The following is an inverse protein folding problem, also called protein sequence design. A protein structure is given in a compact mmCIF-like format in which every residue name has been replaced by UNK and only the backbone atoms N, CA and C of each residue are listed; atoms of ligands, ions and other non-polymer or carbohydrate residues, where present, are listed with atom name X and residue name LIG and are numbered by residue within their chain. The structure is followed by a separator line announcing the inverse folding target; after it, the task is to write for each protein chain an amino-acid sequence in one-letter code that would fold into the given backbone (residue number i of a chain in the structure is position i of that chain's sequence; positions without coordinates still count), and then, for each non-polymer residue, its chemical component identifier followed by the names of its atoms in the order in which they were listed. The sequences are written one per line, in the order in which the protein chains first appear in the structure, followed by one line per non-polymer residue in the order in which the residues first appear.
data_IF_766492470479
#
_entry.id   IF_766492470479
#
_cell.length_a   1.000
_cell.length_b   1.000
_cell.length_c   1.000
_cell.angle_alpha   90.00
_cell.angle_beta   90.00
_cell.angle_gamma   90.00
#
_symmetry.space_group_name_H-M   'P 1'
#
loop_
_entity.id
_entity.type
_entity.pdbx_description
1 polymer ?
#
# COMPACT_ATOMS: atom_id res chain seq x y z
N UNK A 1 5.30 -26.52 30.33
CA UNK A 1 5.31 -25.66 29.44
C UNK A 1 6.06 -25.45 28.76
N UNK A 2 7.42 -25.15 28.65
CA UNK A 2 9.28 -24.78 28.42
C UNK A 2 8.64 -26.07 26.75
N UNK A 3 8.63 -27.04 26.89
CA UNK A 3 8.62 -28.43 26.03
C UNK A 3 7.97 -28.38 25.21
N UNK A 4 6.27 -27.16 25.34
CA UNK A 4 5.50 -27.44 23.80
C UNK A 4 6.03 -26.21 23.37
N UNK A 5 6.44 -25.22 23.66
CA UNK A 5 6.73 -24.07 22.78
C UNK A 5 8.67 -23.84 22.57
N UNK A 6 9.12 -24.97 23.09
CA UNK A 6 10.77 -25.08 22.75
C UNK A 6 11.23 -23.48 23.53
N UNK A 7 12.62 -24.58 24.09
CA UNK A 7 14.15 -23.87 24.94
C UNK A 7 14.52 -22.90 23.28
N UNK A 8 14.61 -22.09 23.56
CA UNK A 8 15.21 -20.83 22.76
C UNK A 8 14.62 -20.06 21.56
N UNK A 9 15.44 -18.99 20.88
CA UNK A 9 15.26 -18.41 19.58
C UNK A 9 14.97 -18.82 18.02
N UNK A 10 13.72 -19.25 18.14
CA UNK A 10 13.63 -19.39 17.00
C UNK A 10 11.93 -20.38 16.87
N UNK A 11 11.42 -20.63 18.05
CA UNK A 11 10.24 -21.37 17.76
C UNK A 11 8.74 -20.37 17.42
N UNK A 12 8.85 -19.56 17.11
CA UNK A 12 7.55 -18.47 17.21
C UNK A 12 8.41 -16.97 16.56
N UNK A 13 8.73 -16.90 15.81
CA UNK A 13 8.68 -15.89 15.55
C UNK A 13 7.61 -15.07 14.33
N UNK A 14 7.05 -14.59 14.67
CA UNK A 14 5.62 -13.51 13.75
C UNK A 14 6.14 -13.43 12.17
N UNK A 15 5.29 -13.92 11.72
CA UNK A 15 5.92 -14.07 10.20
C UNK A 15 5.87 -12.15 9.84
N UNK A 16 6.73 -11.59 8.53
CA UNK A 16 6.84 -10.85 8.55
C UNK A 16 5.63 -10.13 7.39
N UNK A 17 4.99 -9.13 7.33
CA UNK A 17 3.90 -8.76 6.42
C UNK A 17 4.42 -8.77 5.24
N UNK A 18 3.68 -9.59 4.26
CA UNK A 18 4.72 -9.99 2.77
C UNK A 18 3.79 -8.66 1.78
N UNK A 19 4.37 -8.27 0.72
CA UNK A 19 3.98 -7.31 -0.57
C UNK A 19 2.92 -8.19 -0.87
N UNK A 20 1.16 -7.95 -1.05
CA UNK A 20 0.13 -8.31 -1.54
C UNK A 20 0.33 -8.13 -3.19
N UNK A 21 0.82 -6.62 -3.58
CA UNK A 21 0.63 -6.55 -4.69
C UNK A 21 2.01 -5.20 -4.87
N UNK A 22 1.69 -5.09 -6.19
CA UNK A 22 2.52 -4.33 -6.94
C UNK A 22 1.86 -3.66 -8.08
N UNK A 23 1.60 -2.52 -8.07
CA UNK A 23 1.02 -1.91 -9.41
C UNK A 23 1.40 -0.70 -9.61
N UNK A 24 1.23 -0.27 -11.17
CA UNK A 24 1.91 0.97 -11.69
C UNK A 24 0.81 1.55 -12.74
N UNK A 25 0.26 3.12 -12.13
CA UNK A 25 -0.56 3.83 -12.67
C UNK A 25 0.29 4.99 -14.07
N UNK A 26 0.21 4.68 -14.93
CA UNK A 26 0.85 5.72 -15.60
C UNK A 26 -0.70 6.66 -16.13
N UNK A 27 -0.33 7.81 -16.58
CA UNK A 27 -1.33 8.56 -17.32
C UNK A 27 -0.35 8.74 -18.74
N UNK A 28 -1.07 8.12 -19.93
CA UNK A 28 -0.04 8.11 -21.00
C UNK A 28 0.02 9.66 -21.83
N UNK A 29 -0.65 10.32 -20.90
CA UNK A 29 -0.30 11.89 -21.34
C UNK A 29 0.38 12.33 -20.86
N UNK A 30 0.78 11.63 -19.92
CA UNK A 30 1.85 12.87 -18.90
C UNK A 30 3.10 12.72 -19.46
N UNK A 31 4.26 13.54 -20.00
CA UNK A 31 5.48 14.04 -19.97
C UNK A 31 6.13 15.03 -18.56
N UNK A 32 7.22 14.55 -18.44
CA UNK A 32 7.96 15.54 -17.11
C UNK A 32 8.12 16.77 -18.11
N UNK A 33 8.05 17.12 -19.44
CA UNK A 33 8.15 18.68 -20.20
C UNK A 33 6.91 19.18 -20.21
N UNK A 34 5.86 18.64 -20.16
CA UNK A 34 4.01 19.14 -20.18
C UNK A 34 3.56 19.03 -18.57
N UNK A 35 4.43 18.97 -17.85
CA UNK A 35 3.62 18.95 -16.04
C UNK A 35 4.24 19.77 -15.89
N UNK A 36 3.72 20.82 -14.43
CA UNK A 36 4.34 21.77 -13.43
C UNK A 36 3.41 21.65 -12.22
N UNK A 37 3.90 22.30 -11.44
CA UNK A 37 3.30 22.27 -10.15
C UNK A 37 2.94 20.89 -9.49
N UNK A 38 3.54 19.96 -9.56
CA UNK A 38 3.84 17.95 -9.44
C UNK A 38 3.85 18.27 -8.07
N UNK A 39 2.85 17.54 -7.28
CA UNK A 39 2.62 17.90 -5.53
C UNK A 39 2.07 16.78 -4.89
N UNK A 40 2.42 16.12 -3.88
CA UNK A 40 1.91 14.70 -3.18
C UNK A 40 1.48 15.28 -1.93
N UNK A 41 0.62 15.05 -1.65
CA UNK A 41 -0.06 15.63 -0.25
C UNK A 41 -0.57 14.40 0.64
N UNK A 42 -0.19 14.30 1.84
CA UNK A 42 -1.50 13.17 2.68
C UNK A 42 -1.87 14.53 3.78
N UNK A 43 -3.60 13.88 3.66
CA UNK A 43 -4.44 14.35 4.45
C UNK A 43 -4.47 13.95 5.94
N UNK A 44 -3.90 14.53 6.89
CA UNK A 44 -3.82 13.33 8.17
C UNK A 44 -5.44 13.19 8.52
N UNK A 45 -6.15 14.26 8.53
CA UNK A 45 -7.63 14.23 9.02
C UNK A 45 -8.59 13.40 8.27
N UNK A 46 -8.01 12.70 7.14
CA UNK A 46 -9.55 12.04 5.75
C UNK A 46 -8.49 10.91 5.81
N UNK A 47 -7.62 10.41 6.36
CA UNK A 47 -6.44 9.78 6.04
C UNK A 47 -6.11 9.53 4.31
N UNK A 48 -6.56 10.39 3.38
CA UNK A 48 -6.33 10.24 2.16
C UNK A 48 -4.83 10.98 1.88
N UNK A 49 -3.59 10.00 0.57
CA UNK A 49 -2.59 10.29 0.17
C UNK A 49 -3.53 10.82 -1.37
N UNK A 50 -2.33 11.99 -1.82
CA UNK A 50 -2.91 12.32 -3.19
C UNK A 50 -1.53 12.73 -4.05
N UNK A 51 -1.89 12.80 -4.84
CA UNK A 51 -0.83 13.41 -6.47
C UNK A 51 -1.38 14.47 -7.30
N UNK A 52 -1.39 15.80 -7.34
CA UNK A 52 -1.75 16.83 -7.88
C UNK A 52 -0.55 17.02 -9.28
N UNK A 53 -1.05 17.83 -10.15
CA UNK A 53 -0.38 18.28 -11.23
C UNK A 53 -0.65 19.47 -12.00
N UNK A 54 -0.57 20.58 -12.89
CA UNK A 54 -0.58 20.89 -13.89
C UNK A 54 -0.06 20.64 -15.39
N UNK A 55 -0.78 20.21 -16.17
CA UNK A 55 -0.16 19.74 -17.53
C UNK A 55 0.18 21.19 -18.49
N UNK A 56 0.76 21.36 -19.30
CA UNK A 56 0.82 22.29 -20.32
C UNK A 56 0.19 23.59 -20.76
N UNK A 57 -1.11 22.85 -20.55
CA UNK A 57 -2.35 23.81 -20.54
C UNK A 57 -3.00 24.23 -19.41
N UNK A 58 -2.51 24.05 -18.43
CA UNK A 58 -2.97 24.57 -17.04
C UNK A 58 -3.99 23.87 -16.52
N UNK A 59 -4.25 23.07 -17.56
CA UNK A 59 -5.21 21.41 -16.46
C UNK A 59 -4.77 20.92 -15.36
N UNK A 60 -5.60 20.78 -13.98
CA UNK A 60 -5.19 20.01 -12.81
C UNK A 60 -5.44 18.48 -12.53
N UNK A 61 -4.69 17.91 -12.71
CA UNK A 61 -4.93 16.41 -12.52
C UNK A 61 -4.84 16.22 -11.64
N UNK A 62 -5.91 14.85 -11.12
CA UNK A 62 -6.01 14.70 -9.85
C UNK A 62 -5.66 13.12 -9.24
N UNK A 63 -5.11 12.47 -8.35
CA UNK A 63 -5.20 10.97 -8.21
C UNK A 63 -5.37 10.90 -6.29
N UNK A 64 -6.32 10.54 -5.95
CA UNK A 64 -6.86 10.24 -4.66
C UNK A 64 -6.61 8.74 -4.27
N UNK A 65 -6.23 8.31 -2.93
CA UNK A 65 -5.90 7.10 -2.29
C UNK A 65 -6.32 6.52 -0.72
N UNK A 66 -7.50 6.28 -0.05
CA UNK A 66 -7.08 5.77 1.05
C UNK A 66 -7.53 4.56 1.26
N UNK A 67 -7.17 3.92 2.24
CA UNK A 67 -7.75 2.52 3.18
C UNK A 67 -8.79 2.61 3.78
N UNK A 68 -9.06 2.06 3.89
CA UNK A 68 -10.94 2.23 4.62
C UNK A 68 -11.47 1.84 6.09
N UNK A 69 -11.04 2.08 6.82
CA UNK A 69 -10.96 1.44 8.05
C UNK A 69 -12.65 0.96 8.32
N UNK A 70 -13.22 1.25 7.53
CA UNK A 70 -14.84 0.75 7.48
C UNK A 70 -15.23 -0.32 7.03
N UNK A 71 -14.61 -0.46 5.28
CA UNK A 71 -14.84 -1.63 4.47
C UNK A 71 -13.81 -2.45 4.47
N UNK A 72 -12.23 -2.24 4.99
CA UNK A 72 -10.96 -3.22 4.75
C UNK A 72 -10.79 -3.05 3.30
N UNK A 73 -10.75 -1.95 2.74
CA UNK A 73 -10.30 -2.20 0.79
C UNK A 73 -9.41 -0.89 1.06
N UNK A 74 -9.10 -0.69 -0.31
CA UNK A 74 -7.83 0.44 -0.59
C UNK A 74 -8.70 0.98 -1.90
N UNK A 75 -9.01 2.34 -2.18
CA UNK A 75 -9.64 2.73 -2.91
C UNK A 75 -9.21 4.04 -3.14
N UNK A 76 -8.48 3.75 -5.04
CA UNK A 76 -7.62 4.95 -5.34
C UNK A 76 -8.41 5.21 -6.91
N UNK A 77 -9.07 6.26 -6.66
CA UNK A 77 -9.95 7.72 -7.73
C UNK A 77 -8.79 8.15 -8.37
N UNK A 78 -9.10 8.59 -9.82
CA UNK A 78 -8.34 9.11 -10.71
C UNK A 78 -9.65 9.52 -11.60
N UNK A 79 -9.13 10.74 -11.94
CA UNK A 79 -9.91 11.95 -12.52
C UNK A 79 -9.33 12.99 -13.57
N UNK A 80 -9.96 12.91 -14.68
CA UNK A 80 -9.82 13.73 -15.51
C UNK A 80 -10.09 15.29 -15.34
N UNK A 81 -9.29 16.06 -15.64
CA UNK A 81 -9.51 17.62 -15.44
C UNK A 81 -11.17 17.95 -16.54
N UNK A 82 -11.56 18.97 -16.61
CA UNK A 82 -12.99 19.30 -16.85
C UNK A 82 -12.41 19.57 -18.59
N UNK A 83 -12.72 18.74 -19.55
CA UNK A 83 -12.65 19.02 -21.04
C UNK A 83 -12.04 17.31 -21.64
N UNK A 84 -10.83 17.20 -20.61
CA UNK A 84 -10.14 15.87 -20.89
C UNK A 84 -10.99 14.22 -20.68
N UNK A 85 -10.25 13.76 -21.17
CA UNK A 85 -10.45 12.08 -20.99
C UNK A 85 -9.07 11.61 -20.52
N UNK A 86 -9.27 10.51 -19.71
CA UNK A 86 -8.30 9.46 -18.79
C UNK A 86 -8.02 8.77 -20.45
N UNK A 87 -6.83 8.66 -20.29
CA UNK A 87 -6.07 6.99 -21.23
C UNK A 87 -4.64 7.23 -20.05
N UNK A 88 -4.95 6.19 -19.26
CA UNK A 88 -3.78 5.50 -18.15
C UNK A 88 -3.45 4.21 -18.55
N UNK A 89 -2.74 3.86 -18.32
CA UNK A 89 -2.22 2.40 -17.91
C UNK A 89 -2.02 1.47 -16.91
N UNK A 90 -2.77 0.32 -16.51
CA UNK A 90 -2.47 0.11 -15.02
C UNK A 90 -1.26 -0.92 -15.03
N UNK A 91 -0.23 -1.22 -15.01
CA UNK A 91 0.46 -2.73 -14.74
C UNK A 91 0.48 -3.43 -13.50
N UNK A 92 0.60 -4.52 -13.58
CA UNK A 92 0.78 -5.17 -12.16
C UNK A 92 2.39 -5.42 -12.07
N UNK A 93 3.33 -4.88 -11.69
CA UNK A 93 5.03 -5.13 -11.48
C UNK A 93 5.33 -6.34 -11.02
N UNK A 94 5.85 -7.06 -11.73
CA UNK A 94 6.44 -8.53 -11.12
C UNK A 94 7.46 -8.23 -9.81
N UNK A 95 6.77 -8.90 -8.37
CA UNK A 95 7.32 -8.44 -7.24
C UNK A 95 8.94 -9.12 -7.32
N UNK A 96 10.22 -8.59 -7.29
CA UNK A 96 11.08 -9.49 -7.47
C UNK A 96 12.20 -8.93 -6.66
N UNK A 97 11.69 -8.00 -5.31
CA UNK A 97 12.71 -7.61 -4.31
C UNK A 97 12.63 -8.86 -3.05
N UNK A 98 13.47 -9.16 -2.98
CA UNK A 98 14.10 -9.64 -2.06
C UNK A 98 15.09 -9.88 -1.55
N UNK A 99 15.13 -9.09 -0.54
CA UNK A 99 17.16 -8.61 0.52
C UNK A 99 17.40 -10.26 0.86
N UNK A 100 18.68 -10.74 0.30
CA UNK A 100 19.61 -11.67 0.68
C UNK A 100 19.79 -11.59 1.55
N UNK A 101 19.50 -12.16 3.12
CA UNK A 101 19.95 -12.42 3.95
C UNK A 101 20.30 -14.02 4.31
N UNK A 102 20.81 -14.55 3.21
CA UNK A 102 21.11 -15.85 3.46
C UNK A 102 20.68 -16.92 2.21
N UNK A 103 21.20 -18.12 2.43
CA UNK A 103 21.03 -19.31 1.16
C UNK A 103 19.63 -19.34 1.63
N UNK A 104 18.78 -19.38 2.28
CA UNK A 104 17.59 -20.44 2.58
C UNK A 104 16.10 -19.75 2.25
N UNK A 105 16.35 -18.40 2.18
CA UNK A 105 14.75 -17.64 1.74
C UNK A 105 14.93 -17.96 0.02
N UNK A 106 12.83 -18.71 0.08
CA UNK A 106 13.14 -18.90 -1.13
C UNK A 106 11.53 -18.11 -1.38
N UNK A 107 12.06 -17.05 -2.38
CA UNK A 107 11.05 -16.29 -3.27
C UNK A 107 9.70 -17.14 -3.02
N UNK A 108 8.36 -16.53 -2.41
CA UNK A 108 7.06 -16.84 -3.11
C UNK A 108 6.48 -17.45 -4.16
N UNK A 109 5.75 -18.14 -4.00
CA UNK A 109 5.10 -18.65 -5.65
C UNK A 109 3.78 -17.84 -5.85
N UNK A 110 4.27 -16.77 -6.96
CA UNK A 110 2.97 -16.00 -7.33
C UNK A 110 2.43 -16.04 -8.24
N UNK A 111 1.56 -15.50 -8.85
CA UNK A 111 0.51 -15.68 -10.09
C UNK A 111 -0.23 -14.71 -9.58
N UNK A 112 -0.27 -13.69 -11.40
CA UNK A 112 -1.16 -12.47 -11.64
C UNK A 112 -2.54 -13.26 -12.01
N UNK A 113 -3.92 -12.57 -11.86
CA UNK A 113 -5.38 -13.15 -12.46
C UNK A 113 -5.36 -11.79 -13.02
N UNK A 114 -6.45 -12.30 -13.73
CA UNK A 114 -7.47 -10.95 -14.50
C UNK A 114 -8.36 -11.66 -15.42
N UNK A 115 -9.42 -11.27 -14.80
CA UNK A 115 -10.89 -11.64 -14.86
C UNK A 115 -11.45 -10.60 -14.94
N UNK A 116 -12.96 -10.77 -16.14
CA UNK A 116 -13.83 -10.29 -16.83
C UNK A 116 -15.40 -10.67 -16.80
N UNK A 117 -16.02 -9.96 -16.07
CA UNK A 117 -17.49 -10.46 -15.81
C UNK A 117 -18.48 -9.44 -16.31
N UNK A 118 -19.59 -9.63 -15.68
CA UNK A 118 -20.63 -8.85 -16.34
C UNK A 118 -20.34 -6.85 -15.16
N UNK A 119 -20.02 -7.05 -14.52
CA UNK A 119 -19.02 -5.96 -13.29
C UNK A 119 -17.94 -5.25 -13.89
N UNK A 120 -17.60 -5.51 -15.06
CA UNK A 120 -15.86 -5.42 -15.90
C UNK A 120 -14.96 -6.25 -15.20
N UNK A 121 -13.79 -5.64 -15.32
CA UNK A 121 -12.12 -6.24 -14.85
C UNK A 121 -11.94 -6.19 -13.83
N UNK A 122 -11.29 -7.39 -13.36
CA UNK A 122 -11.03 -7.63 -11.88
C UNK A 122 -9.73 -7.80 -12.62
N UNK A 123 -8.37 -7.50 -11.38
CA UNK A 123 -7.16 -8.07 -11.61
C UNK A 123 -6.56 -7.88 -10.49
N UNK A 124 -5.56 -8.78 -9.81
CA UNK A 124 -4.56 -8.73 -8.86
C UNK A 124 -3.70 -10.08 -8.80
N UNK A 125 -2.49 -10.48 -7.41
CA UNK A 125 -1.57 -11.10 -7.47
C UNK A 125 -2.60 -12.06 -6.35
N UNK A 126 -1.89 -13.38 -6.33
CA UNK A 126 -1.82 -14.45 -5.43
C UNK A 126 -0.31 -15.18 -5.14
N UNK A 127 -0.35 -15.36 -4.06
CA UNK A 127 0.93 -16.21 -3.67
C UNK A 127 0.63 -16.73 -2.44
N UNK A 128 1.87 -18.14 -2.50
CA UNK A 128 1.61 -19.35 -1.39
C UNK A 128 2.85 -18.78 -0.76
N UNK A 129 2.55 -19.09 0.90
CA UNK A 129 3.50 -19.38 1.64
C UNK A 129 4.50 -20.26 1.52
N UNK A 130 6.09 -19.40 1.30
CA UNK A 130 6.77 -20.47 1.07
C UNK A 130 7.17 -21.55 2.72
N UNK A 131 7.54 -22.95 1.75
CA UNK A 131 7.89 -23.52 3.28
C UNK A 131 9.26 -23.36 3.30
N UNK A 132 9.77 -23.22 4.40
CA UNK A 132 11.12 -22.43 5.56
C UNK A 132 11.39 -23.85 6.27
N UNK A 133 12.55 -24.22 5.37
CA UNK A 133 13.22 -25.22 6.36
C UNK A 133 14.07 -24.13 7.10
N UNK A 134 14.39 -24.57 8.40
CA UNK A 134 14.93 -24.24 9.81
C UNK A 134 15.85 -25.44 10.24
N UNK A 135 17.09 -24.79 10.15
CA UNK A 135 18.04 -25.85 11.04
C UNK A 135 17.44 -25.35 12.73
N UNK A 136 17.17 -26.30 13.33
CA UNK A 136 17.22 -26.10 14.80
C UNK A 136 18.68 -25.92 15.77
N UNK A 137 18.48 -25.59 16.51
CA UNK A 137 19.94 -25.61 18.02
C UNK A 137 20.74 -27.46 17.35
N UNK A 138 19.63 -28.23 17.26
CA UNK A 138 20.14 -29.53 17.53
C UNK A 138 20.36 -30.26 15.97
N UNK A 139 20.97 -29.43 14.92
CA UNK A 139 21.00 -29.91 13.81
C UNK A 139 19.35 -30.46 13.42
N UNK A 140 18.11 -30.63 13.91
CA UNK A 140 17.33 -30.98 13.10
C UNK A 140 16.63 -30.34 12.17
N UNK A 141 16.03 -30.30 10.89
CA UNK A 141 15.66 -29.57 10.26
C UNK A 141 13.85 -29.38 10.45
N UNK A 142 13.15 -28.58 11.34
CA UNK A 142 12.22 -28.05 11.50
C UNK A 142 11.42 -27.50 10.54
N UNK A 143 10.31 -28.35 9.72
CA UNK A 143 9.58 -28.04 8.22
C UNK A 143 8.53 -27.01 9.10
N UNK A 144 8.62 -25.50 8.57
CA UNK A 144 7.77 -24.65 9.37
C UNK A 144 6.74 -24.30 8.45
N UNK A 145 5.63 -25.09 8.86
CA UNK A 145 5.00 -25.27 7.52
C UNK A 145 3.63 -23.78 7.58
N UNK A 146 4.21 -23.19 6.32
CA UNK A 146 3.21 -21.88 5.45
C UNK A 146 2.33 -22.62 5.76
N UNK A 147 1.12 -22.90 5.71
CA UNK A 147 -0.10 -23.06 5.12
C UNK A 147 -0.90 -21.82 4.47
N UNK A 148 -1.28 -22.18 3.61
CA UNK A 148 -2.56 -21.41 3.06
C UNK A 148 -1.38 -20.27 1.80
N UNK A 149 -1.87 -19.02 1.73
CA UNK A 149 -1.09 -18.19 0.82
C UNK A 149 -2.09 -16.48 1.11
N UNK A 150 -1.24 -15.86 0.52
CA UNK A 150 -2.31 -14.21 0.56
C UNK A 150 -2.37 -14.09 -0.84
N UNK A 151 -3.01 -13.05 -1.36
CA UNK A 151 -3.49 -12.16 -2.61
C UNK A 151 -4.12 -10.76 -2.27
N UNK A 152 -4.39 -10.50 -3.12
CA UNK A 152 -5.18 -8.86 -3.46
C UNK A 152 -6.03 -9.14 -4.59
N UNK A 153 -6.88 -8.34 -4.54
CA UNK A 153 -7.87 -8.16 -6.02
C UNK A 153 -7.88 -6.98 -6.05
N UNK A 154 -8.40 -6.24 -7.13
CA UNK A 154 -8.43 -4.86 -7.41
C UNK A 154 -9.63 -4.75 -8.41
N UNK A 155 -11.16 -4.73 -8.59
CA UNK A 155 -12.07 -3.78 -9.30
C UNK A 155 -11.80 -3.01 -9.48
N UNK A 156 -11.93 -2.73 -11.02
CA UNK A 156 -11.99 -1.30 -12.47
C UNK A 156 -13.31 -1.14 -12.11
N UNK A 157 -13.52 0.22 -11.85
CA UNK A 157 -14.77 0.80 -12.09
C UNK A 157 -14.63 2.21 -12.71
N UNK A 158 -15.47 1.78 -14.09
CA UNK A 158 -15.34 3.05 -14.67
C UNK A 158 -16.45 2.85 -15.74
N UNK A 159 -16.93 3.67 -16.69
CA UNK A 159 -17.42 3.96 -18.12
C UNK A 159 -16.53 3.52 -18.89
N UNK A 160 -15.57 3.87 -18.77
CA UNK A 160 -14.94 3.82 -20.09
C UNK A 160 -14.25 2.41 -20.54
N UNK A 161 -14.09 2.35 -21.35
CA UNK A 161 -12.82 1.53 -22.60
C UNK A 161 -11.97 0.73 -21.97
N UNK A 162 -11.77 -0.65 -21.06
CA UNK A 162 -10.88 -1.31 -20.63
C UNK A 162 -10.09 -2.19 -21.46
N UNK A 163 -9.17 -2.37 -21.84
CA UNK A 163 -8.37 -3.14 -22.78
C UNK A 163 -7.43 -3.83 -22.08
N UNK A 164 -7.20 -5.57 -22.00
CA UNK A 164 -6.23 -6.05 -21.44
C UNK A 164 -5.03 -7.07 -22.33
N UNK A 165 -4.18 -6.04 -21.79
CA UNK A 165 -2.80 -7.46 -22.80
C UNK A 165 -1.54 -7.73 -21.76
N UNK A 166 -1.14 -8.70 -22.07
CA UNK A 166 -0.37 -9.26 -21.54
C UNK A 166 1.32 -8.55 -21.77
N UNK A 167 1.78 -8.17 -20.99
CA UNK A 167 3.31 -7.46 -21.22
C UNK A 167 4.17 -8.71 -20.28
N UNK A 168 4.81 -9.45 -21.61
CA UNK A 168 5.96 -10.37 -21.70
C UNK A 168 7.52 -9.99 -21.59
N UNK A 169 7.61 -9.84 -20.99
CA UNK A 169 9.90 -9.58 -20.80
C UNK A 169 10.62 -10.40 -19.72
N UNK A 170 11.72 -10.16 -19.72
CA UNK A 170 12.38 -10.54 -19.13
C UNK A 170 12.82 -9.56 -17.29
N UNK A 171 13.24 -10.11 -16.71
CA UNK A 171 13.42 -9.17 -15.59
C UNK A 171 14.67 -9.53 -14.84
N UNK A 172 15.34 -8.71 -14.67
CA UNK A 172 17.10 -8.94 -14.19
C UNK A 172 16.85 -8.23 -12.62
N UNK A 173 16.97 -9.73 -12.03
CA UNK A 173 16.82 -9.02 -10.44
C UNK A 173 18.35 -8.63 -9.88
N UNK A 174 18.52 -7.77 -9.21
CA UNK A 174 20.05 -7.26 -8.90
C UNK A 174 20.27 -8.62 -8.01
N UNK A 175 21.62 -8.59 -7.69
CA UNK A 175 22.53 -9.67 -7.53
C UNK A 175 22.53 -9.51 -5.45
N UNK A 176 21.86 -8.22 -5.21
CA UNK A 176 21.71 -7.97 -3.80
C UNK A 176 20.55 -8.59 -3.08
N UNK A 177 20.02 -9.29 -3.96
CA UNK A 177 18.32 -9.83 -3.77
C UNK A 177 18.43 -11.25 -4.25
N UNK A 178 19.53 -11.95 -4.32
CA UNK A 178 19.35 -13.57 -5.26
C UNK A 178 19.88 -13.84 -6.45
N UNK A 179 20.25 -12.27 -7.31
CA UNK A 179 20.46 -12.47 -8.64
C UNK A 179 20.03 -13.32 -9.56
N UNK A 180 19.57 -12.98 -11.10
CA UNK A 180 19.34 -13.35 -12.18
C UNK A 180 18.86 -13.03 -12.90
N UNK A 181 18.09 -13.43 -13.78
CA UNK A 181 17.01 -13.08 -15.17
C UNK A 181 15.57 -14.23 -14.52
N UNK A 182 15.01 -13.62 -14.48
CA UNK A 182 13.06 -14.07 -14.64
C UNK A 182 12.90 -13.68 -16.04
N UNK A 183 12.69 -15.09 -16.43
CA UNK A 183 12.13 -15.03 -18.01
C UNK A 183 10.93 -15.41 -18.30
N UNK A 184 10.38 -14.44 -19.28
CA UNK A 184 8.89 -14.99 -19.64
C UNK A 184 8.08 -14.17 -18.96
N UNK A 185 7.97 -13.16 -17.96
CA UNK A 185 7.47 -12.97 -17.06
C UNK A 185 6.04 -12.88 -17.95
N UNK A 186 5.23 -12.93 -17.57
CA UNK A 186 3.74 -12.04 -17.97
C UNK A 186 2.94 -11.56 -17.13
N UNK A 187 3.27 -10.24 -17.29
CA UNK A 187 2.82 -8.90 -16.28
C UNK A 187 1.56 -8.61 -17.29
N UNK A 188 0.37 -8.73 -16.52
CA UNK A 188 -0.43 -7.93 -16.44
C UNK A 188 -0.84 -6.57 -16.73
N UNK A 189 -1.14 -6.11 -18.28
CA UNK A 189 -1.76 -4.37 -18.72
C UNK A 189 -2.95 -4.10 -19.23
N UNK A 190 -3.30 -3.12 -18.21
CA UNK A 190 -4.80 -2.71 -18.49
C UNK A 190 -4.78 -1.33 -19.09
N UNK A 191 -5.49 -0.94 -19.99
CA UNK A 191 -5.37 0.39 -20.69
C UNK A 191 -6.77 0.79 -20.63
N UNK A 192 -6.66 2.05 -19.98
CA UNK A 192 -8.23 2.52 -19.62
C UNK A 192 -8.43 4.13 -20.47
N UNK A 193 -9.46 4.03 -20.89
CA UNK A 193 -9.73 5.60 -22.08
C UNK A 193 -11.01 5.69 -22.17
N UNK A 194 -11.16 6.91 -23.15
CA UNK A 194 -12.64 7.56 -23.21
C UNK A 194 -13.83 7.65 -21.95
N UNK A 195 -13.02 7.95 -21.04
CA UNK A 195 -13.72 8.14 -19.82
C UNK A 195 -13.42 9.10 -18.82
N UNK A 196 -14.13 9.85 -17.93
CA UNK A 196 -13.61 11.29 -17.51
C UNK A 196 -13.07 10.76 -16.16
N UNK A 197 -13.14 9.43 -15.17
CA UNK A 197 -12.87 8.74 -14.21
C UNK A 197 -12.64 7.48 -14.23
N UNK A 198 -11.91 6.86 -13.17
CA UNK A 198 -11.77 5.47 -12.86
C UNK A 198 -11.33 5.44 -11.17
N UNK A 199 -12.26 4.11 -10.87
CA UNK A 199 -11.98 4.08 -9.57
C UNK A 199 -11.41 2.69 -9.34
N UNK A 200 -10.42 2.23 -8.51
CA UNK A 200 -10.14 0.76 -8.23
C UNK A 200 -10.15 0.86 -6.76
N UNK A 201 -11.07 -0.15 -6.68
CA UNK A 201 -11.35 -0.86 -5.09
C UNK A 201 -10.12 -2.27 -4.99
N UNK A 202 -9.97 -2.17 -3.94
CA UNK A 202 -8.63 -3.47 -4.00
C UNK A 202 -8.91 -3.94 -2.42
N UNK A 203 -9.08 -5.15 -2.55
CA UNK A 203 -8.73 -6.00 -1.19
C UNK A 203 -7.62 -6.82 -1.26
N UNK A 204 -6.67 -7.08 -0.02
CA UNK A 204 -6.19 -7.60 0.77
C UNK A 204 -6.47 -8.59 1.58
N UNK A 205 -6.14 -10.07 1.16
CA UNK A 205 -6.63 -10.90 2.23
C UNK A 205 -5.44 -12.38 2.45
N UNK A 206 -5.44 -12.74 3.63
CA UNK A 206 -5.43 -14.47 3.66
C UNK A 206 -5.79 -15.48 3.49
N UNK A 207 -5.69 -16.40 3.50
CA UNK A 207 -6.29 -18.20 3.61
C UNK A 207 -4.79 -18.61 4.56
N UNK A 208 -5.28 -19.56 5.67
CA UNK A 208 -4.75 -20.43 6.53
C UNK A 208 -4.96 -21.88 6.64
N UNK A 209 -5.88 -22.06 5.14
CA UNK A 209 -6.14 -23.54 4.91
C UNK A 209 -5.23 -23.89 3.73
N UNK A 210 -4.74 -25.66 4.20
CA UNK A 210 -3.79 -26.28 3.26
C UNK A 210 -3.87 -25.67 1.76
N UNK A 211 -2.62 -25.28 1.11
CA UNK A 211 -2.90 -24.95 -0.12
C UNK A 211 -1.22 -25.99 -0.37
N UNK A 212 -0.89 -26.34 -1.69
CA UNK A 212 0.00 -27.04 -2.17
C UNK A 212 1.03 -26.12 -2.97
N UNK A 213 0.19 -25.18 -3.94
CA UNK A 213 0.61 -24.60 -5.07
C UNK A 213 -0.30 -22.93 -4.94
N UNK A 214 0.37 -22.51 -5.36
CA UNK A 214 -0.35 -21.18 -5.79
C UNK A 214 -1.51 -20.95 -6.82
N UNK A 215 -1.71 -22.13 -7.51
CA UNK A 215 -3.27 -22.46 -7.92
C UNK A 215 -4.63 -22.80 -6.75
N UNK A 216 -3.70 -23.05 -5.92
CA UNK A 216 -4.76 -23.68 -4.45
C UNK A 216 -4.90 -22.22 -3.90
N UNK A 217 -4.18 -21.22 -4.16
CA UNK A 217 -4.66 -19.96 -3.41
C UNK A 217 -5.52 -19.08 -4.04
N UNK A 218 -5.22 -19.42 -5.78
CA UNK A 218 -5.96 -18.54 -6.01
C UNK A 218 -7.30 -19.16 -6.41
N UNK A 219 -7.92 -20.50 -6.29
CA UNK A 219 -9.10 -20.84 -6.44
C UNK A 219 -10.35 -20.57 -5.41
N UNK A 220 -8.99 -20.77 -4.04
CA UNK A 220 -9.48 -20.06 -2.99
C UNK A 220 -9.72 -19.04 -2.03
N UNK A 221 -8.78 -17.92 -2.71
CA UNK A 221 -8.83 -16.49 -2.34
C UNK A 221 -9.24 -15.56 -3.33
N UNK A 222 -9.32 -15.50 -4.42
CA UNK A 222 -8.97 -14.39 -5.40
C UNK A 222 -11.07 -14.20 -5.84
N UNK A 223 -11.34 -14.96 -6.09
CA UNK A 223 -12.99 -15.35 -6.36
C UNK A 223 -13.57 -14.75 -4.87
N UNK A 224 -13.52 -14.91 -3.92
CA UNK A 224 -13.75 -14.20 -2.13
C UNK A 224 -13.41 -13.11 -2.10
N UNK A 225 -12.00 -12.56 -2.77
CA UNK A 225 -11.97 -11.04 -2.87
C UNK A 225 -12.72 -10.31 -3.48
N UNK A 226 -13.00 -10.71 -5.12
CA UNK A 226 -13.71 -9.91 -5.84
C UNK A 226 -14.73 -10.21 -5.36
N UNK A 227 -15.61 -11.00 -4.69
CA UNK A 227 -16.68 -11.04 -4.00
C UNK A 227 -17.02 -9.98 -2.99
N UNK A 228 -16.52 -9.85 -2.01
CA UNK A 228 -16.14 -9.15 -1.34
C UNK A 228 -15.99 -7.17 -1.60
N UNK A 229 -15.21 -6.88 -2.73
CA UNK A 229 -15.40 -5.71 -3.21
C UNK A 229 -16.54 -5.54 -3.71
N UNK A 230 -16.68 -6.40 -4.39
CA UNK A 230 -18.61 -5.96 -4.66
C UNK A 230 -19.34 -5.95 -4.05
N UNK A 231 -19.41 -6.63 -2.93
CA UNK A 231 -20.26 -6.32 -1.88
C UNK A 231 -20.08 -4.77 -1.04
N UNK A 232 -19.11 -4.39 -1.22
CA UNK A 232 -18.27 -2.89 -0.92
C UNK A 232 -19.45 -2.20 -2.16
N UNK A 233 -18.96 -2.42 -3.06
CA UNK A 233 -19.30 -1.61 -4.36
C UNK A 233 -20.88 -1.51 -4.30
N UNK A 234 -21.64 -2.30 -4.03
CA UNK A 234 -23.08 -2.51 -4.31
C UNK A 234 -23.61 -1.82 -3.12
N UNK A 235 -22.72 -2.12 -1.54
CA UNK A 235 -23.08 -1.12 -0.51
C UNK A 235 -23.29 0.23 -0.78
N UNK A 236 -22.74 0.54 -1.44
CA UNK A 236 -22.51 2.24 -1.37
C UNK A 236 -22.96 2.59 -2.84
N UNK A 237 -23.90 1.80 -4.09
CA UNK A 237 -23.95 2.10 -5.09
C UNK A 237 -22.84 2.71 -5.84
N UNK A 238 -21.76 2.26 -5.77
CA UNK A 238 -20.87 2.93 -6.20
C UNK A 238 -20.50 2.97 -7.26
N UNK A 239 -20.60 4.22 -8.31
CA UNK A 239 -19.86 4.55 -9.50
C UNK A 239 -18.64 5.33 -9.72
N UNK A 240 -17.68 5.47 -10.56
CA UNK A 240 -16.88 6.10 -10.88
C UNK A 240 -17.09 7.17 -10.96
N UNK A 241 -17.12 8.38 -9.87
CA UNK A 241 -17.66 9.74 -9.49
C UNK A 241 -16.50 9.93 -8.34
N UNK A 242 -16.92 11.26 -8.61
CA UNK A 242 -16.50 12.21 -7.32
C UNK A 242 -17.76 11.64 -5.94
N UNK A 243 -18.91 11.71 -6.29
CA UNK A 243 -19.91 10.99 -5.14
C UNK A 243 -20.11 10.04 -4.84
N UNK A 244 -19.42 8.99 -5.35
CA UNK A 244 -19.29 7.48 -5.42
C UNK A 244 -18.35 7.09 -4.50
N UNK A 245 -16.70 7.96 -4.39
CA UNK A 245 -15.87 7.86 -4.08
C UNK A 245 -15.62 8.94 -2.64
N UNK A 246 -16.72 9.76 -2.34
CA UNK A 246 -17.18 10.63 -1.34
C UNK A 246 -18.15 9.67 -0.38
N UNK A 247 -18.21 8.84 -1.03
CA UNK A 247 -19.42 7.50 -0.38
C UNK A 247 -19.04 6.50 0.18
N UNK A 248 -17.63 6.09 -0.26
CA UNK A 248 -16.90 5.15 0.28
C UNK A 248 -15.44 6.11 1.18
N UNK A 249 -15.40 7.13 1.18
CA UNK A 249 -14.42 7.36 1.95
C UNK A 249 -14.96 8.55 2.95
N UNK A 250 -16.54 8.89 3.32
CA UNK A 250 -16.88 9.66 4.48
C UNK A 250 -16.96 8.17 5.85
N UNK A 251 -17.61 6.85 5.76
CA UNK A 251 -17.45 6.33 6.59
C UNK A 251 -15.94 6.15 7.17
N UNK A 252 -14.71 5.79 6.46
CA UNK A 252 -13.77 6.04 6.85
C UNK A 252 -12.96 7.31 7.62
N UNK A 253 -13.36 8.76 7.05
CA UNK A 253 -13.35 9.47 7.38
C UNK A 253 -13.81 9.61 8.85
N UNK A 254 -15.06 9.47 9.48
CA UNK A 254 -15.73 9.27 10.63
C UNK A 254 -14.89 8.10 11.46
N UNK A 255 -14.24 7.29 11.29
CA UNK A 255 -13.62 6.81 12.22
C UNK A 255 -12.25 6.65 12.21
N UNK A 256 -11.15 7.14 11.08
CA UNK A 256 -9.94 7.72 11.29
C UNK A 256 -9.96 9.18 11.43
N UNK A 257 -10.33 9.67 11.06
CA UNK A 257 -10.51 11.47 11.71
C UNK A 257 -10.91 11.42 13.17
N UNK A 258 -12.05 10.82 14.00
CA UNK A 258 -12.20 10.47 14.78
C UNK A 258 -10.79 10.61 16.13
N UNK A 259 -10.04 9.16 15.26
CA UNK A 259 -8.86 8.73 16.04
C UNK A 259 -7.22 9.91 15.80
N UNK A 260 -7.70 10.60 14.46
CA UNK A 260 -6.74 11.95 14.42
C UNK A 260 -6.71 12.97 15.29
N UNK A 261 -8.04 13.29 15.38
CA UNK A 261 -8.35 14.50 15.90
C UNK A 261 -8.29 14.14 17.53
N UNK A 262 -8.32 13.70 18.35
CA UNK A 262 -8.25 13.18 19.43
C UNK A 262 -7.73 14.05 20.79
N UNK A 263 -6.01 14.14 19.83
CA UNK A 263 -5.14 14.97 20.16
C UNK A 263 -4.72 15.73 19.24
N UNK A 264 -4.69 16.95 19.50
CA UNK A 264 -4.20 17.81 19.15
C UNK A 264 -3.52 19.01 19.41
N UNK A 265 -1.99 19.14 18.71
CA UNK A 265 -1.33 20.05 19.44
C UNK A 265 -1.10 21.67 18.39
N UNK A 266 -1.15 22.57 18.93
CA UNK A 266 -1.00 24.06 18.84
C UNK A 266 -0.26 24.94 19.61
N UNK A 267 0.65 25.37 18.99
CA UNK A 267 2.17 25.65 18.86
C UNK A 267 1.81 27.58 18.53
N UNK A 268 1.88 27.34 17.32
CA UNK A 268 1.45 28.32 16.60
C UNK A 268 0.45 29.39 17.66
N UNK A 269 1.18 31.00 17.58
CA UNK A 269 0.74 32.10 18.37
C UNK A 269 0.61 32.99 17.79
N UNK A 270 1.67 33.50 16.82
CA UNK A 270 1.41 34.79 15.72
C UNK A 270 0.68 34.32 14.59
N UNK A 271 0.06 35.40 13.88
CA UNK A 271 -0.50 35.49 12.41
C UNK A 271 0.70 34.45 11.26
N UNK A 272 2.14 34.56 11.41
CA UNK A 272 3.01 34.23 10.43
C UNK A 272 3.42 33.03 10.60
N UNK A 273 3.17 32.42 12.29
CA UNK A 273 3.72 31.28 12.70
C UNK A 273 2.62 30.40 11.92
N UNK A 274 1.37 31.09 12.42
CA UNK A 274 0.26 29.82 11.99
C UNK A 274 -0.16 30.16 9.94
N UNK A 275 0.23 31.51 9.40
CA UNK A 275 0.47 31.27 8.06
C UNK A 275 1.68 30.14 7.10
N UNK A 276 2.75 29.78 8.50
CA UNK A 276 3.36 28.94 8.23
C UNK A 276 3.09 27.55 8.16
N UNK A 277 2.05 26.87 8.62
CA UNK A 277 1.01 26.03 8.26
C UNK A 277 0.92 25.60 6.99
N UNK A 278 0.63 26.42 6.15
CA UNK A 278 -0.12 26.21 4.97
C UNK A 278 1.44 25.79 3.73
N UNK A 279 2.63 26.23 4.59
CA UNK A 279 4.23 25.80 3.61
C UNK A 279 3.86 24.42 3.70
N UNK A 280 4.73 23.86 2.39
CA UNK A 280 5.36 22.63 1.82
C UNK A 280 6.56 22.41 2.97
N UNK A 281 6.69 21.51 3.43
CA UNK A 281 7.51 20.52 3.85
C UNK A 281 9.42 21.09 3.84
N UNK A 282 9.22 21.30 2.36
CA UNK A 282 10.12 21.76 1.91
C UNK A 282 11.01 23.20 2.39
N UNK A 283 9.78 24.10 2.27
CA UNK A 283 9.99 25.70 2.83
C UNK A 283 10.11 25.56 4.28
N UNK A 284 8.92 24.65 5.15
CA UNK A 284 9.16 24.34 6.38
C UNK A 284 10.91 24.30 6.93
N UNK A 285 11.29 23.16 5.91
CA UNK A 285 12.50 22.60 6.09
C UNK A 285 13.70 24.00 6.10
N UNK A 286 13.55 24.66 5.22
CA UNK A 286 14.20 25.71 4.86
C UNK A 286 14.29 26.72 5.75
N UNK A 287 13.15 27.34 6.18
CA UNK A 287 13.11 28.37 7.35
C UNK A 287 13.36 27.93 9.09
N UNK A 288 13.59 26.51 9.05
CA UNK A 288 14.28 25.91 9.83
C UNK A 288 15.72 25.82 9.80
N UNK A 289 16.08 26.00 8.63
CA UNK A 289 17.53 25.87 8.63
C UNK A 289 17.75 27.46 8.16
N UNK A 290 17.44 27.96 8.07
CA UNK A 290 17.67 29.64 8.33
C UNK A 290 17.96 30.21 9.71
N UNK A 291 17.01 29.76 10.54
CA UNK A 291 17.03 30.38 11.96
C UNK A 291 16.88 29.00 12.75
N UNK A 292 18.66 28.85 13.28
CA UNK A 292 19.10 27.87 14.30
C UNK A 292 19.10 27.56 15.68
N UNK A 293 18.32 29.11 15.86
CA UNK A 293 18.87 29.53 17.17
C UNK A 293 16.98 29.33 17.44
N UNK A 294 16.06 29.25 17.04
CA UNK A 294 15.06 28.72 17.35
C UNK A 294 14.33 27.47 17.08
N UNK A 295 13.31 27.19 17.47
CA UNK A 295 12.50 26.16 16.55
C UNK A 295 11.41 26.72 16.00
N UNK A 296 10.89 26.32 14.56
CA UNK A 296 9.89 27.00 14.26
C UNK A 296 8.64 25.58 14.30
N UNK A 297 8.00 26.64 15.14
CA UNK A 297 6.92 25.86 15.48
C UNK A 297 5.81 25.08 14.44
N UNK A 298 5.31 25.74 13.34
CA UNK A 298 4.66 25.24 12.30
C UNK A 298 5.27 23.98 11.91
N UNK A 299 6.89 23.77 11.82
CA UNK A 299 7.74 22.88 11.71
C UNK A 299 7.66 21.59 12.85
N UNK A 300 7.24 21.90 13.84
CA UNK A 300 7.06 21.14 15.05
C UNK A 300 6.03 20.49 15.02
N UNK A 301 4.99 20.97 14.42
CA UNK A 301 3.56 20.80 14.82
C UNK A 301 3.50 19.99 13.57
N UNK A 302 3.69 19.98 12.46
CA UNK A 302 4.31 19.09 10.95
C UNK A 302 4.81 17.72 11.88
N UNK A 303 6.05 17.76 11.85
CA UNK A 303 6.87 16.30 12.49
C UNK A 303 5.84 16.11 12.95
N UNK A 304 5.12 16.28 14.30
CA UNK A 304 4.62 15.42 15.61
C UNK A 304 3.38 14.93 14.56
N UNK A 305 2.35 15.64 14.10
CA UNK A 305 1.09 15.35 13.19
C UNK A 305 1.84 13.87 11.75
N UNK A 306 2.55 14.04 11.35
CA UNK A 306 3.29 13.30 11.00
C UNK A 306 3.42 11.90 11.53
N UNK A 307 4.28 11.92 12.39
CA UNK A 307 4.75 10.61 13.15
C UNK A 307 3.48 10.44 13.91
N UNK A 308 2.33 10.74 14.44
CA UNK A 308 1.21 10.77 14.74
C UNK A 308 0.53 9.85 14.00
N UNK A 309 0.18 10.42 12.47
CA UNK A 309 -0.23 9.74 11.65
C UNK A 309 -0.04 8.56 11.07
N UNK A 310 1.67 8.72 10.98
CA UNK A 310 2.24 7.28 10.77
C UNK A 310 2.11 6.40 11.57
N UNK A 311 2.20 6.08 12.85
CA UNK A 311 1.36 5.25 13.94
C UNK A 311 0.38 4.89 14.02
N UNK A 312 -0.42 5.56 13.59
CA UNK A 312 -1.95 5.39 13.54
C UNK A 312 -2.79 4.34 12.18
N UNK A 313 -1.88 4.75 11.52
CA UNK A 313 -1.68 4.16 9.77
C UNK A 313 -0.75 2.63 10.15
N UNK A 314 -0.17 2.68 11.02
CA UNK A 314 1.08 1.23 11.40
C UNK A 314 0.38 0.39 12.00
N UNK A 315 -0.78 0.67 12.95
CA UNK A 315 -1.21 -0.08 13.74
C UNK A 315 -3.11 -0.19 13.82
N UNK A 316 -2.92 -0.96 14.49
CA UNK A 316 -5.21 -1.71 14.50
C UNK A 316 -5.08 -2.46 15.54
N UNK A 317 -5.51 -3.57 15.68
CA UNK A 317 -5.44 -4.47 16.74
C UNK A 317 -4.40 -4.38 17.59
N UNK A 318 -3.36 -4.79 16.88
CA UNK A 318 -1.92 -5.05 17.45
C UNK A 318 -1.35 -3.47 17.17
N UNK A 319 0.12 -3.52 18.27
CA UNK A 319 1.12 -2.51 18.41
C UNK A 319 1.75 -2.58 17.04
N UNK A 320 2.54 -1.54 16.83
CA UNK A 320 3.15 -1.34 15.70
C UNK A 320 4.37 -2.37 15.54
N UNK A 321 5.07 -2.75 14.25
CA UNK A 321 5.81 -3.45 14.34
C UNK A 321 6.94 -2.77 13.80
N UNK A 322 8.30 -3.19 13.88
CA UNK A 322 9.56 -2.32 13.47
C UNK A 322 9.16 -1.82 11.99
N UNK A 323 9.16 -2.17 11.35
CA UNK A 323 9.04 -1.78 9.72
C UNK A 323 7.31 -1.27 9.17
N UNK A 324 6.45 -1.00 10.75
CA UNK A 324 4.79 -1.10 10.31
C UNK A 324 4.42 -1.98 9.42
N UNK A 325 3.28 -1.88 8.72
CA UNK A 325 2.82 -2.54 7.81
C UNK A 325 3.31 -2.65 6.54
N UNK A 326 4.30 -1.80 5.93
CA UNK A 326 4.92 -1.34 4.77
C UNK A 326 6.11 -2.10 4.45
N UNK A 327 6.20 -3.22 3.92
CA UNK A 327 7.15 -3.91 3.79
C UNK A 327 7.49 -4.49 2.31
N UNK A 328 7.92 -3.78 1.05
CA UNK A 328 8.01 -3.50 -0.31
C UNK A 328 8.86 -4.57 -0.68
N UNK A 329 9.28 -5.65 0.59
CA UNK A 329 9.77 -6.55 0.04
C UNK A 329 9.59 -8.11 0.48
N UNK A 330 9.75 -9.03 -0.37
CA UNK A 330 9.70 -10.59 0.79
C UNK A 330 10.45 -11.39 1.98
N UNK A 331 11.57 -10.45 1.99
CA UNK A 331 12.46 -10.80 3.09
C UNK A 331 12.82 -9.15 3.95
N UNK A 332 11.91 -9.01 4.48
CA UNK A 332 12.55 -6.99 4.94
C UNK A 332 13.46 -7.58 6.27
N UNK A 333 14.12 -6.63 6.82
CA UNK A 333 15.11 -6.30 7.59
C UNK A 333 14.14 -6.74 9.07
N UNK A 334 14.94 -7.18 9.49
CA UNK A 334 14.71 -7.76 10.91
C UNK A 334 13.42 -8.26 11.20
N UNK A 335 12.80 -9.44 9.76
CA UNK A 335 12.04 -10.02 9.62
C UNK A 335 10.58 -9.35 10.01
N UNK A 336 10.45 -8.21 9.77
CA UNK A 336 9.56 -7.11 10.41
C UNK A 336 8.95 -7.43 11.60
N UNK A 337 9.76 -7.66 12.61
CA UNK A 337 9.47 -8.31 13.78
C UNK A 337 8.94 -7.14 14.39
N UNK A 338 8.07 -6.91 15.88
CA UNK A 338 7.66 -6.70 17.10
C UNK A 338 8.77 -5.71 17.26
N UNK A 339 10.00 -6.13 18.04
CA UNK A 339 11.29 -5.39 18.62
C UNK A 339 10.56 -4.54 19.96
N UNK A 340 10.45 -5.44 20.77
CA UNK A 340 9.69 -4.97 22.06
C UNK A 340 10.41 -3.91 23.05
N UNK A 341 12.00 -4.07 22.87
CA UNK A 341 13.10 -3.78 23.29
C UNK A 341 13.22 -2.12 23.50
N UNK A 342 13.23 -1.61 22.77
CA UNK A 342 13.51 -0.03 22.63
C UNK A 342 12.67 0.64 21.61
N UNK A 343 12.39 -0.40 20.39
CA UNK A 343 12.05 0.32 18.82
C UNK A 343 10.69 0.73 19.30
N UNK A 344 9.64 -0.44 19.64
CA UNK A 344 8.24 0.63 20.00
C UNK A 344 8.07 1.22 20.89
N UNK A 345 8.50 1.07 22.37
CA UNK A 345 8.25 2.39 23.17
C UNK A 345 8.58 3.54 22.60
N UNK A 346 9.77 3.61 21.42
CA UNK A 346 10.20 4.60 20.88
C UNK A 346 8.93 5.50 20.00
N UNK A 347 8.51 4.44 19.14
CA UNK A 347 7.82 4.74 18.19
C UNK A 347 6.11 5.59 18.70
N UNK A 348 5.85 4.64 20.59
CA UNK A 348 4.28 4.77 20.75
C UNK A 348 4.72 6.44 22.01
N UNK A 349 6.41 6.62 22.05
CA UNK A 349 6.39 7.93 22.95
C UNK A 349 5.69 9.23 22.43
N UNK A 350 5.23 9.43 21.23
CA UNK A 350 4.71 11.08 21.08
C UNK A 350 3.14 10.83 20.50
N UNK A 351 2.79 9.82 20.86
CA UNK A 351 1.18 9.24 21.03
C UNK A 351 0.56 10.10 22.20
N UNK A 352 1.19 10.58 23.08
CA UNK A 352 0.43 11.16 24.56
C UNK A 352 0.47 12.31 24.42
#
# INVERSE_FOLDING_TARGET
ASSKYGTGWGTTWPRSYQPAAQYRIKNNSYTKENSDNYNRYTNYETGEVGVQWKDASGNEWNRRTFASRSDDVIVTYIEAPEGEDLDITISMDHLVEMRNQGTTYKRPDTDYVVTKDDKGYGFGMVAKYPIQNRKGSKNVTETMFARGGWGSATRIITDGNVDYAADTRNITVPSSFGGGTLKNVNDPKLTINGTKSVMLVTKVDRIDSDCNNVNDVKEKLYDKLISDIDGVVTKYNTASTEAGYQALLKPHVDIHGGMFNNVKIDLCSTDEEKEARSYTNSELIAAQNDNKDSINKAFLERIYNNGRFGLICASGYGSTRLGGIWNGTFNPDWSGDYTLDANTNLQISGMN
#
